data_IF_574580487948
#
_entry.id   IF_574580487948
#
_cell.length_a   1.000
_cell.length_b   1.000
_cell.length_c   1.000
_cell.angle_alpha   90.00
_cell.angle_beta   90.00
_cell.angle_gamma   90.00
#
_symmetry.space_group_name_H-M   'P 1'
#
loop_
_entity.id
_entity.type
_entity.pdbx_description
1 polymer ?
#
# COMPACT_ATOMS: atom_id res chain seq x y z
N UNK A 1 4.46 13.56 -25.49
CA UNK A 1 5.68 13.62 -24.50
C UNK A 1 5.44 15.14 -23.65
N UNK A 2 5.36 16.37 -24.79
CA UNK A 2 5.52 17.72 -24.26
C UNK A 2 4.34 18.08 -23.55
N UNK A 3 3.41 17.23 -23.72
CA UNK A 3 1.78 17.79 -23.35
C UNK A 3 1.96 17.26 -21.42
N UNK A 4 2.58 15.88 -21.92
CA UNK A 4 2.51 14.93 -19.92
C UNK A 4 3.60 16.04 -19.41
N UNK A 5 4.95 16.05 -20.07
CA UNK A 5 5.93 17.14 -19.18
C UNK A 5 5.27 18.63 -18.98
N UNK A 6 4.44 19.59 -20.10
CA UNK A 6 4.34 20.52 -19.02
C UNK A 6 3.48 20.62 -18.03
N UNK A 7 2.62 19.37 -18.19
CA UNK A 7 1.19 19.12 -17.04
C UNK A 7 2.28 19.29 -15.74
N UNK A 8 3.60 18.01 -15.76
CA UNK A 8 3.64 18.04 -14.36
C UNK A 8 4.40 18.90 -14.52
N UNK A 9 5.05 19.71 -15.29
CA UNK A 9 5.64 21.15 -14.73
C UNK A 9 4.87 22.17 -14.05
N UNK A 10 3.27 22.00 -14.13
CA UNK A 10 2.12 23.05 -14.15
C UNK A 10 1.99 22.82 -12.88
N UNK A 11 2.14 21.45 -12.02
CA UNK A 11 1.85 20.49 -10.78
C UNK A 11 3.02 20.72 -10.04
N UNK A 12 4.22 21.06 -10.67
CA UNK A 12 5.13 21.56 -9.64
C UNK A 12 5.21 23.24 -9.22
N UNK A 13 4.54 23.47 -10.10
CA UNK A 13 4.78 25.37 -9.89
C UNK A 13 4.20 25.85 -8.80
N UNK A 14 4.76 27.08 -7.73
CA UNK A 14 4.39 27.42 -6.78
C UNK A 14 4.26 26.53 -5.51
N UNK A 15 5.62 25.98 -5.45
CA UNK A 15 6.11 24.82 -4.06
C UNK A 15 5.05 23.73 -4.13
N UNK A 16 4.80 22.67 -5.20
CA UNK A 16 3.70 21.69 -5.36
C UNK A 16 2.24 22.08 -5.20
N UNK A 17 1.78 23.24 -4.94
CA UNK A 17 0.46 23.73 -4.52
C UNK A 17 -0.46 23.06 -5.20
N UNK A 18 -0.87 22.84 -6.49
CA UNK A 18 -1.53 21.89 -7.47
C UNK A 18 -1.67 20.91 -6.66
N UNK A 19 -0.02 19.95 -6.47
CA UNK A 19 -0.46 18.57 -5.79
C UNK A 19 -1.10 18.57 -4.74
N UNK A 20 -0.80 19.58 -4.04
CA UNK A 20 -1.13 19.95 -2.56
C UNK A 20 -3.00 19.67 -2.83
N UNK A 21 -3.23 20.40 -3.39
CA UNK A 21 -4.64 20.46 -3.57
C UNK A 21 -5.47 19.05 -4.29
N UNK A 22 -4.80 18.55 -5.10
CA UNK A 22 -5.15 17.35 -5.58
C UNK A 22 -4.88 16.08 -4.44
N UNK A 23 -4.22 16.34 -3.46
CA UNK A 23 -3.68 15.00 -2.75
C UNK A 23 -5.30 15.63 -1.63
N UNK A 24 -5.23 17.05 -1.21
CA UNK A 24 -6.73 17.20 -0.57
C UNK A 24 -8.02 17.17 -1.12
N UNK A 25 -8.04 17.06 -2.49
CA UNK A 25 -9.27 16.56 -2.63
C UNK A 25 -10.03 14.98 -2.57
N UNK A 26 -8.68 14.11 -2.06
CA UNK A 26 -8.83 13.17 -1.89
C UNK A 26 -9.36 12.75 -0.57
N UNK A 27 -10.83 12.32 -0.36
CA UNK A 27 -11.36 11.89 0.72
C UNK A 27 -11.40 10.65 1.15
N UNK A 28 -10.92 9.94 2.12
CA UNK A 28 -10.93 8.51 2.92
C UNK A 28 -12.25 8.33 3.05
N UNK A 29 -12.56 6.90 1.99
CA UNK A 29 -14.00 6.83 3.05
C UNK A 29 -14.04 6.04 3.95
N UNK A 30 -14.91 6.39 4.74
CA UNK A 30 -15.34 5.88 6.20
C UNK A 30 -16.38 4.77 6.21
N UNK A 31 -16.22 4.12 5.04
CA UNK A 31 -17.63 2.81 5.01
C UNK A 31 -16.43 1.47 4.81
N UNK A 32 -15.74 1.93 4.89
CA UNK A 32 -14.28 0.37 4.58
C UNK A 32 -14.03 0.22 6.40
N UNK A 33 -13.82 -1.38 6.69
CA UNK A 33 -13.23 -2.26 7.79
C UNK A 33 -12.18 -2.05 7.48
N UNK A 34 -11.35 -2.32 8.76
CA UNK A 34 -9.92 -3.03 8.74
C UNK A 34 -9.25 -3.86 9.88
N UNK A 35 -10.15 -4.97 10.45
CA UNK A 35 -10.60 -5.78 11.35
C UNK A 35 -9.27 -6.35 11.36
N UNK A 36 -8.82 -7.07 10.32
CA UNK A 36 -7.08 -7.52 10.16
C UNK A 36 -6.24 -6.70 10.98
N UNK A 37 -6.36 -5.69 10.20
CA UNK A 37 -4.84 -5.10 11.49
C UNK A 37 -4.85 -4.84 12.69
N UNK A 38 -6.19 -4.85 13.17
CA UNK A 38 -6.76 -4.26 14.41
C UNK A 38 -6.72 -5.47 15.07
N UNK A 39 -6.85 -6.79 14.73
CA UNK A 39 -6.31 -8.19 15.40
C UNK A 39 -4.97 -8.38 16.05
N UNK A 40 -4.97 -8.94 17.64
CA UNK A 40 -3.83 -8.95 17.97
C UNK A 40 -2.37 -9.23 17.33
N UNK A 41 -2.67 -10.16 16.99
CA UNK A 41 -1.22 -10.93 16.63
C UNK A 41 -0.55 -10.29 15.10
N UNK A 42 -1.66 -8.99 14.51
CA UNK A 42 -1.15 -7.98 13.70
C UNK A 42 -0.80 -7.07 13.42
N UNK A 43 -0.82 -7.12 15.01
CA UNK A 43 -0.28 -4.74 15.96
C UNK A 43 0.77 -4.58 15.50
N UNK A 44 1.63 -5.16 15.89
CA UNK A 44 3.08 -5.41 15.26
C UNK A 44 3.86 -5.62 14.20
N UNK A 45 3.29 -6.16 13.06
CA UNK A 45 3.47 -6.02 11.74
C UNK A 45 2.93 -4.39 10.88
N UNK A 46 2.73 -3.40 11.92
CA UNK A 46 2.09 -2.20 11.03
C UNK A 46 3.07 -0.98 11.47
N UNK A 47 3.62 -0.20 10.69
CA UNK A 47 4.77 0.61 10.61
C UNK A 47 4.30 2.07 11.59
N UNK A 48 2.78 2.01 11.11
CA UNK A 48 2.40 3.04 11.36
C UNK A 48 0.52 3.24 11.76
N UNK A 49 0.06 3.38 13.32
CA UNK A 49 -1.00 2.94 13.49
C UNK A 49 -2.06 3.57 13.00
N UNK A 50 -1.76 5.10 12.09
CA UNK A 50 -2.89 5.62 11.44
C UNK A 50 -2.96 5.12 10.67
N UNK A 51 -1.75 4.12 9.79
CA UNK A 51 -1.79 3.43 8.04
C UNK A 51 -2.11 2.13 7.74
N UNK A 52 -3.49 1.45 7.70
CA UNK A 52 -3.91 0.64 7.61
C UNK A 52 -4.26 -0.24 6.29
N UNK A 53 -4.42 -1.71 6.32
CA UNK A 53 -4.85 -2.22 5.41
C UNK A 53 -6.30 -2.48 5.08
N UNK A 54 -7.29 -2.05 4.40
CA UNK A 54 -8.50 -2.42 4.39
C UNK A 54 -8.87 -3.67 4.12
N UNK A 55 -10.00 -4.14 4.56
CA UNK A 55 -10.24 -5.47 4.57
C UNK A 55 -10.64 -5.90 3.51
N UNK A 56 -11.57 -5.14 2.37
CA UNK A 56 -11.99 -5.58 1.50
C UNK A 56 -11.20 -5.48 0.11
N UNK A 57 -9.68 -4.81 0.69
CA UNK A 57 -8.71 -4.71 -0.44
C UNK A 57 -7.31 -5.44 -0.09
N UNK A 58 -7.41 -5.71 1.21
CA UNK A 58 -6.24 -6.34 1.40
C UNK A 58 -5.46 -7.67 0.95
N UNK A 59 -4.38 -7.50 0.84
CA UNK A 59 -3.66 -8.74 0.44
C UNK A 59 -3.58 -9.90 1.51
N UNK A 60 -4.12 -11.36 1.51
CA UNK A 60 -3.97 -12.17 1.78
C UNK A 60 -2.82 -12.81 1.30
N UNK A 61 -1.85 -13.62 2.30
CA UNK A 61 -1.07 -14.21 2.06
C UNK A 61 -1.02 -15.71 2.48
N UNK A 62 -0.74 -17.06 1.92
CA UNK A 62 -0.95 -18.06 2.20
C UNK A 62 -1.36 -18.65 3.80
N UNK A 63 -2.30 -18.62 4.42
CA UNK A 63 -1.79 -19.25 5.66
C UNK A 63 -0.86 -19.80 6.22
N UNK A 64 0.13 -20.14 7.32
CA UNK A 64 1.19 -20.94 7.61
C UNK A 64 0.27 -21.81 8.78
N UNK A 65 0.72 -23.06 9.08
CA UNK A 65 -0.06 -24.18 9.50
C UNK A 65 0.53 -23.45 10.92
N UNK A 66 -0.40 -23.37 12.15
CA UNK A 66 -0.31 -23.06 13.37
C UNK A 66 0.43 -21.89 13.83
N UNK A 67 0.29 -20.90 12.59
CA UNK A 67 0.95 -19.40 12.88
C UNK A 67 -0.47 -18.44 12.81
N UNK A 68 -0.85 -17.76 14.06
CA UNK A 68 -2.15 -16.99 14.01
C UNK A 68 -1.58 -15.28 13.15
N UNK A 69 -2.26 -15.16 12.31
CA UNK A 69 -2.02 -13.93 11.61
C UNK A 69 -1.25 -13.96 10.58
N UNK A 70 -0.76 -15.36 10.39
CA UNK A 70 0.12 -15.33 9.08
C UNK A 70 -0.01 -14.71 7.85
N UNK A 71 -1.71 -15.05 7.69
CA UNK A 71 -2.09 -14.28 6.15
C UNK A 71 -2.26 -12.74 6.01
N UNK A 72 -1.47 -11.99 7.12
CA UNK A 72 -1.52 -10.70 6.87
C UNK A 72 -0.77 -9.93 6.82
N UNK A 73 -0.61 -9.09 5.92
CA UNK A 73 0.63 -8.21 5.71
C UNK A 73 -0.20 -6.66 5.21
N UNK A 74 0.48 -5.42 5.69
CA UNK A 74 0.15 -4.23 5.55
C UNK A 74 0.62 -4.09 4.12
N UNK A 75 -0.85 -4.02 3.01
CA UNK A 75 -0.73 -4.31 2.04
C UNK A 75 -1.88 -4.20 1.09
N UNK A 76 -2.52 -3.41 0.08
CA UNK A 76 -4.00 -3.61 -0.46
C UNK A 76 -3.38 -3.74 -1.87
N UNK A 77 -4.37 -4.14 -2.66
CA UNK A 77 -4.51 -4.46 -4.10
C UNK A 77 -5.02 -2.68 -4.54
N UNK A 78 -4.50 -2.37 -5.55
CA UNK A 78 -5.03 -1.22 -6.03
C UNK A 78 -5.24 -0.92 -7.71
N UNK A 79 -6.33 -0.58 -8.21
CA UNK A 79 -6.96 -0.30 -9.56
C UNK A 79 -5.94 -0.10 -10.09
N UNK A 80 -5.90 -0.55 -11.96
CA UNK A 80 -5.11 0.80 -12.65
C UNK A 80 -5.61 0.87 -13.75
N UNK A 81 -4.92 1.89 -14.44
CA UNK A 81 -6.68 2.16 -15.97
C UNK A 81 -6.64 0.98 -16.56
N UNK A 82 -8.08 0.56 -16.51
CA UNK A 82 -8.79 -0.58 -17.31
C UNK A 82 -8.09 -1.95 -16.74
N UNK A 83 -7.66 -1.65 -15.88
CA UNK A 83 -7.27 -3.81 -15.29
C UNK A 83 -7.12 -3.38 -13.27
N UNK A 84 -7.88 -4.40 -13.16
CA UNK A 84 -8.28 -4.41 -11.56
C UNK A 84 -7.12 -5.11 -10.98
N UNK A 85 -6.51 -4.90 -9.95
CA UNK A 85 -5.82 -5.10 -9.34
C UNK A 85 -4.29 -5.25 -9.71
N UNK A 86 -4.16 -3.98 -10.50
CA UNK A 86 -3.09 -3.78 -11.35
C UNK A 86 -1.63 -3.89 -10.62
N UNK A 87 -1.80 -2.98 -9.46
CA UNK A 87 -0.89 -2.51 -8.39
C UNK A 87 -0.99 -3.28 -7.07
N UNK A 88 0.25 -3.26 -6.05
CA UNK A 88 -0.21 -3.46 -4.74
C UNK A 88 0.62 -2.48 -3.96
N UNK A 89 -0.09 -1.36 -3.47
CA UNK A 89 0.46 -0.51 -2.65
C UNK A 89 0.91 -1.32 -1.08
N UNK A 90 2.00 -1.17 -0.70
CA UNK A 90 2.28 -1.76 1.00
C UNK A 90 3.56 -0.51 1.25
N UNK A 91 3.21 -1.03 3.10
CA UNK A 91 4.69 0.02 3.50
C UNK A 91 6.16 -0.67 3.26
N UNK A 92 7.18 0.08 3.65
CA UNK A 92 7.98 -0.25 4.00
C UNK A 92 7.87 -1.34 4.97
N UNK A 93 8.47 -2.36 4.89
CA UNK A 93 8.82 -3.78 5.63
C UNK A 93 9.68 -3.34 6.95
N UNK A 94 9.13 -4.03 8.04
CA UNK A 94 9.54 -3.88 9.41
C UNK A 94 10.33 -4.98 9.53
N UNK A 95 11.96 -4.86 10.20
CA UNK A 95 12.56 -6.55 10.02
C UNK A 95 12.21 -7.95 10.65
N UNK A 96 10.15 -7.34 11.32
CA UNK A 96 9.35 -8.46 12.08
C UNK A 96 8.97 -8.88 10.48
N UNK A 97 8.63 -8.12 9.66
CA UNK A 97 7.26 -8.36 8.29
C UNK A 97 8.43 -8.37 6.98
N UNK A 98 9.81 -8.56 6.58
CA UNK A 98 10.58 -8.96 5.60
C UNK A 98 10.24 -10.20 4.39
N UNK A 99 10.36 -11.27 5.87
CA UNK A 99 10.05 -12.30 5.04
C UNK A 99 8.55 -12.49 4.56
N UNK A 100 7.34 -11.86 5.31
CA UNK A 100 5.63 -11.90 4.75
C UNK A 100 5.68 -11.03 3.30
N UNK A 101 6.74 -9.73 3.32
CA UNK A 101 6.96 -8.81 2.11
C UNK A 101 7.22 -9.90 1.04
N UNK A 102 8.65 -10.40 1.30
CA UNK A 102 9.00 -11.47 0.34
C UNK A 102 8.07 -12.61 -0.45
N UNK A 103 7.47 -13.13 0.46
CA UNK A 103 6.22 -14.27 0.63
C UNK A 103 5.27 -13.52 -0.29
N UNK A 104 4.59 -12.45 0.06
CA UNK A 104 3.94 -11.66 -1.15
C UNK A 104 4.30 -11.66 -2.57
N UNK A 105 5.56 -10.65 -2.42
CA UNK A 105 5.95 -10.52 -3.95
C UNK A 105 5.93 -12.27 -4.30
N UNK A 106 6.83 -13.46 -3.72
CA UNK A 106 6.31 -14.54 -4.44
C UNK A 106 4.92 -15.06 -4.57
N UNK A 107 3.94 -15.32 -3.83
CA UNK A 107 2.75 -15.28 -4.09
C UNK A 107 2.32 -14.38 -5.41
N UNK A 108 2.26 -12.85 -5.33
CA UNK A 108 1.37 -12.35 -6.45
C UNK A 108 2.25 -12.11 -7.44
N UNK A 109 3.36 -13.29 -7.80
CA UNK A 109 3.77 -13.51 -8.70
C UNK A 109 4.31 -12.19 -9.30
N UNK A 110 4.46 -11.00 -8.37
CA UNK A 110 5.38 -9.45 -8.33
C UNK A 110 6.77 -9.77 -9.07
N UNK A 111 6.79 -9.05 -10.72
CA UNK A 111 7.92 -8.32 -11.11
C UNK A 111 8.78 -7.16 -10.72
N UNK A 112 7.84 -6.32 -10.10
CA UNK A 112 8.63 -5.41 -10.04
C UNK A 112 8.30 -4.52 -8.81
N UNK A 113 9.13 -3.90 -8.35
CA UNK A 113 9.32 -3.47 -7.09
C UNK A 113 9.77 -1.80 -7.49
N UNK A 114 9.09 -1.08 -6.84
CA UNK A 114 9.06 0.54 -7.01
C UNK A 114 9.23 1.28 -5.19
N UNK A 115 10.54 1.71 -4.86
CA UNK A 115 10.06 1.69 -3.78
C UNK A 115 10.16 3.80 -3.86
N UNK A 116 9.03 3.70 -3.37
CA UNK A 116 8.86 5.69 -3.20
C UNK A 116 9.08 5.95 -1.90
N UNK A 117 9.45 5.47 -0.87
CA UNK A 117 10.04 6.09 0.28
C UNK A 117 11.60 6.31 0.51
N UNK A 118 11.96 7.17 1.32
CA UNK A 118 13.65 7.64 1.62
C UNK A 118 13.75 6.81 2.18
N UNK A 119 15.01 5.93 2.07
CA UNK A 119 15.43 4.91 2.60
C UNK A 119 16.12 5.65 3.60
N UNK A 120 15.94 5.63 5.23
CA UNK A 120 16.70 6.55 6.15
C UNK A 120 17.76 5.73 6.85
#
# INVERSE_FOLDING_TARGET
MEEFEGHVRRLHANGDLLFSQEYSALRPSMDFTWNATLAQENRFKNRYNNIVAYDHSRVCLTPLQGVPGSDYINANYLDGYRKKRAYIATQGPLPETVDDFWRMVWEQNTKTIVMVCIHK
#
